data_IF_313059280150
#
_entry.id   IF_313059280150
#
_cell.length_a   1.000
_cell.length_b   1.000
_cell.length_c   1.000
_cell.angle_alpha   90.00
_cell.angle_beta   90.00
_cell.angle_gamma   90.00
#
_symmetry.space_group_name_H-M   'P 1'
#
loop_
_entity.id
_entity.type
_entity.pdbx_description
1 polymer ?
#
# COMPACT_ATOMS: atom_id res chain seq x y z
N UNK A 1 38.58 -65.36 -7.62
CA UNK A 1 37.08 -65.12 -7.87
C UNK A 1 36.55 -64.32 -8.22
N UNK A 2 35.44 -64.18 -9.57
CA UNK A 2 34.95 -63.33 -10.59
C UNK A 2 35.54 -61.94 -10.04
N UNK A 3 35.96 -60.90 -11.14
CA UNK A 3 35.47 -60.25 -12.46
C UNK A 3 34.18 -59.35 -12.47
N UNK A 4 34.36 -57.93 -12.42
CA UNK A 4 34.63 -57.32 -13.62
C UNK A 4 33.10 -56.73 -14.13
N UNK A 5 32.95 -55.42 -14.46
CA UNK A 5 32.05 -54.56 -15.87
C UNK A 5 30.45 -54.71 -14.64
N UNK A 6 29.79 -53.76 -15.02
CA UNK A 6 29.18 -52.67 -15.59
C UNK A 6 29.62 -51.92 -15.04
N UNK A 7 30.10 -49.97 -15.47
CA UNK A 7 29.66 -49.08 -16.61
C UNK A 7 28.46 -48.80 -16.63
N UNK A 8 27.89 -47.96 -16.12
CA UNK A 8 27.53 -47.07 -16.71
C UNK A 8 27.60 -45.08 -16.37
N UNK A 9 28.67 -44.66 -16.80
CA UNK A 9 28.42 -43.06 -17.74
C UNK A 9 27.87 -42.06 -16.90
N UNK A 10 28.33 -41.13 -16.37
CA UNK A 10 29.40 -39.91 -16.50
C UNK A 10 27.70 -39.17 -17.14
N UNK A 11 27.45 -38.03 -16.48
CA UNK A 11 28.89 -36.58 -16.70
C UNK A 11 28.00 -35.23 -17.76
N UNK A 12 27.84 -34.55 -17.11
CA UNK A 12 27.55 -32.97 -18.63
C UNK A 12 26.33 -32.74 -18.62
N UNK A 13 25.40 -31.36 -18.52
CA UNK A 13 26.62 -30.33 -18.61
C UNK A 13 25.63 -29.51 -18.26
N UNK A 14 26.24 -28.42 -17.76
CA UNK A 14 26.00 -27.17 -17.10
C UNK A 14 24.88 -26.20 -18.43
N UNK A 15 24.35 -25.08 -17.80
CA UNK A 15 24.69 -24.13 -18.31
C UNK A 15 23.44 -23.66 -19.29
N UNK A 16 22.05 -22.76 -18.83
CA UNK A 16 21.05 -22.25 -19.51
C UNK A 16 21.47 -20.59 -19.45
N UNK A 17 21.88 -20.11 -20.00
CA UNK A 17 21.98 -18.72 -20.45
C UNK A 17 21.28 -18.32 -21.82
N UNK A 18 20.20 -17.33 -21.48
CA UNK A 18 20.25 -16.28 -22.87
C UNK A 18 19.29 -16.66 -24.02
N UNK A 19 17.87 -16.23 -24.35
CA UNK A 19 17.93 -15.13 -25.69
C UNK A 19 16.65 -15.19 -26.01
N UNK A 20 15.54 -13.94 -25.68
CA UNK A 20 14.71 -13.41 -26.31
C UNK A 20 14.77 -13.23 -27.97
N UNK A 21 13.90 -13.26 -28.63
CA UNK A 21 13.15 -12.42 -29.45
C UNK A 21 11.86 -12.39 -29.34
N UNK A 22 11.02 -11.78 -29.43
CA UNK A 22 10.52 -10.64 -30.55
C UNK A 22 9.73 -10.61 -32.01
N UNK A 23 8.91 -9.82 -31.80
CA UNK A 23 8.22 -9.36 -32.81
C UNK A 23 7.27 -10.51 -33.90
N UNK A 24 6.22 -9.73 -34.67
CA UNK A 24 5.03 -9.74 -35.89
C UNK A 24 3.97 -10.11 -35.46
N UNK A 25 3.08 -9.90 -35.48
CA UNK A 25 2.25 -8.82 -37.00
C UNK A 25 1.43 -9.43 -37.85
N UNK A 26 0.19 -8.81 -37.83
CA UNK A 26 -0.91 -8.89 -39.21
C UNK A 26 -1.35 -10.01 -39.81
N UNK A 27 -2.79 -10.45 -39.60
CA UNK A 27 -3.88 -9.71 -40.28
C UNK A 27 -4.15 -10.12 -42.03
N UNK A 28 -5.78 -10.21 -41.89
CA UNK A 28 -6.52 -10.84 -43.47
C UNK A 28 -7.10 -12.71 -43.49
N UNK A 29 -8.16 -12.25 -44.01
CA UNK A 29 -8.77 -13.17 -44.88
C UNK A 29 -9.82 -13.98 -44.26
N UNK A 30 -11.07 -14.19 -44.58
CA UNK A 30 -12.69 -13.39 -45.81
C UNK A 30 -11.76 -14.46 -46.50
N UNK A 31 -13.01 -15.49 -46.85
CA UNK A 31 -14.12 -16.33 -47.63
C UNK A 31 -15.25 -17.35 -46.59
N UNK A 32 -16.41 -17.01 -46.91
CA UNK A 32 -17.48 -17.15 -47.94
C UNK A 32 -18.31 -18.39 -47.95
N UNK A 33 -19.15 -18.29 -48.02
CA UNK A 33 -20.14 -19.87 -48.18
C UNK A 33 -20.42 -20.81 -48.07
N UNK A 34 -21.24 -21.51 -47.74
CA UNK A 34 -23.10 -21.45 -47.77
C UNK A 34 -23.45 -23.18 -47.05
N UNK A 35 -24.82 -23.07 -47.76
CA UNK A 35 -25.41 -24.03 -47.99
C UNK A 35 -25.92 -25.20 -47.12
N UNK A 36 -27.50 -25.30 -46.82
CA UNK A 36 -28.95 -26.62 -46.86
C UNK A 36 -28.49 -26.58 -45.34
N UNK A 37 -29.94 -26.95 -44.85
CA UNK A 37 -31.06 -27.47 -45.58
C UNK A 37 -32.79 -27.05 -45.17
N UNK A 38 -33.93 -26.93 -45.80
CA UNK A 38 -34.94 -27.16 -45.02
C UNK A 38 -35.81 -27.55 -44.16
N UNK A 39 -36.86 -27.60 -43.37
CA UNK A 39 -37.94 -28.26 -43.31
C UNK A 39 -39.35 -27.47 -43.40
N UNK A 40 -40.29 -28.02 -43.43
CA UNK A 40 -41.55 -26.98 -43.80
C UNK A 40 -41.92 -27.00 -42.35
N UNK A 41 -42.96 -25.74 -42.25
CA UNK A 41 -44.52 -26.16 -41.69
C UNK A 41 -45.12 -24.76 -42.11
N UNK A 42 -46.11 -25.31 -43.41
CA UNK A 42 -47.26 -24.83 -43.16
C UNK A 42 -48.36 -24.32 -42.17
N UNK A 43 -48.94 -23.89 -41.52
CA UNK A 43 -50.18 -23.39 -41.04
C UNK A 43 -50.34 -21.72 -41.23
N UNK A 44 -51.66 -21.62 -42.36
CA UNK A 44 -52.28 -20.03 -42.26
C UNK A 44 -53.22 -20.09 -41.21
N UNK A 45 -52.87 -19.40 -39.98
CA UNK A 45 -54.18 -18.80 -39.09
C UNK A 45 -54.24 -17.15 -38.90
N UNK A 46 -55.31 -16.58 -38.84
CA UNK A 46 -56.34 -15.89 -39.40
C UNK A 46 -56.08 -14.44 -39.05
N UNK A 47 -56.25 -13.60 -40.34
CA UNK A 47 -56.12 -12.23 -39.76
C UNK A 47 -57.29 -11.50 -38.80
N UNK A 48 -56.97 -11.99 -37.50
CA UNK A 48 -57.80 -11.23 -36.41
C UNK A 48 -57.66 -9.58 -36.67
N UNK A 49 -58.51 -8.63 -36.46
CA UNK A 49 -59.15 -7.72 -36.72
C UNK A 49 -58.86 -7.04 -36.09
N UNK A 50 -58.28 -6.61 -35.30
CA UNK A 50 -57.86 -5.36 -34.01
C UNK A 50 -58.86 -4.33 -33.97
N UNK A 51 -59.99 -4.52 -33.55
CA UNK A 51 -61.12 -3.52 -33.13
C UNK A 51 -60.17 -2.09 -32.76
N UNK A 52 -60.58 -0.70 -33.14
CA UNK A 52 -59.78 0.05 -32.76
C UNK A 52 -60.48 0.49 -31.70
N UNK A 53 -59.79 0.27 -30.79
CA UNK A 53 -59.78 0.83 -29.14
C UNK A 53 -59.44 2.27 -29.40
N UNK A 54 -60.49 3.14 -28.66
CA UNK A 54 -60.52 4.74 -28.81
C UNK A 54 -58.70 4.93 -28.12
N UNK A 55 -58.29 5.87 -29.69
CA UNK A 55 -56.90 6.27 -28.94
C UNK A 55 -56.83 6.70 -27.29
N UNK A 56 -56.45 6.51 -26.57
CA UNK A 56 -55.87 7.28 -25.36
C UNK A 56 -55.32 7.97 -25.23
N UNK A 57 -55.16 9.55 -26.07
CA UNK A 57 -54.35 10.29 -25.70
C UNK A 57 -53.29 10.14 -24.60
N UNK A 58 -52.23 9.95 -24.74
CA UNK A 58 -50.68 10.12 -24.30
C UNK A 58 -50.97 11.44 -23.68
N UNK A 59 -51.40 11.80 -22.53
CA UNK A 59 -51.01 13.22 -21.85
C UNK A 59 -49.16 13.10 -21.93
N UNK A 60 -49.00 14.17 -22.47
CA UNK A 60 -47.09 14.61 -22.94
C UNK A 60 -47.11 14.85 -20.85
N UNK A 61 -46.10 14.31 -20.07
CA UNK A 61 -46.24 14.82 -18.74
C UNK A 61 -45.62 15.79 -18.89
N UNK A 62 -45.74 16.63 -18.10
CA UNK A 62 -45.17 18.15 -18.40
C UNK A 62 -43.35 17.79 -17.58
N UNK A 63 -42.55 18.43 -18.05
CA UNK A 63 -41.21 18.69 -17.63
C UNK A 63 -41.23 17.74 -16.31
N UNK A 64 -40.68 17.35 -15.32
CA UNK A 64 -40.31 16.93 -13.93
C UNK A 64 -39.16 18.60 -13.28
N UNK A 65 -40.10 19.20 -12.90
CA UNK A 65 -39.43 20.12 -12.42
C UNK A 65 -38.69 19.82 -11.15
N UNK A 66 -37.34 19.90 -11.23
CA UNK A 66 -36.41 19.32 -9.92
C UNK A 66 -36.30 20.96 -8.19
N UNK A 67 -36.92 19.98 -7.39
CA UNK A 67 -37.11 20.69 -6.52
C UNK A 67 -35.67 21.49 -6.17
N UNK A 68 -35.68 22.58 -5.39
CA UNK A 68 -34.19 23.18 -5.06
C UNK A 68 -33.23 22.32 -4.16
N UNK A 69 -34.03 21.36 -3.39
CA UNK A 69 -32.69 20.31 -2.75
C UNK A 69 -32.31 19.25 -3.98
N UNK A 70 -33.33 19.03 -4.93
CA UNK A 70 -32.58 18.22 -5.95
C UNK A 70 -31.30 18.95 -6.66
N UNK A 71 -31.95 20.16 -7.08
CA UNK A 71 -30.65 20.40 -8.12
C UNK A 71 -29.96 20.62 -6.95
N UNK A 72 -29.50 21.15 -5.62
CA UNK A 72 -28.12 21.04 -4.64
C UNK A 72 -27.41 19.69 -5.15
N UNK A 73 -28.30 18.76 -4.76
CA UNK A 73 -27.58 17.02 -4.64
C UNK A 73 -27.10 17.14 -5.88
N UNK A 74 -27.80 17.36 -7.39
CA UNK A 74 -27.41 17.05 -8.48
C UNK A 74 -25.89 18.01 -8.57
N UNK A 75 -25.75 19.14 -8.34
CA UNK A 75 -24.56 20.35 -7.94
C UNK A 75 -23.85 19.56 -7.31
N UNK A 76 -23.74 18.95 -6.04
CA UNK A 76 -22.65 18.37 -5.13
C UNK A 76 -22.37 17.20 -5.70
N UNK A 77 -23.03 15.72 -6.87
CA UNK A 77 -22.59 14.88 -7.35
C UNK A 77 -21.80 15.44 -8.68
N UNK A 78 -21.86 16.42 -9.44
CA UNK A 78 -21.23 16.77 -10.43
C UNK A 78 -19.89 16.85 -9.65
N UNK A 79 -19.81 17.90 -8.75
CA UNK A 79 -18.81 18.55 -8.43
C UNK A 79 -17.46 16.91 -7.26
N UNK A 80 -18.70 15.92 -7.02
CA UNK A 80 -18.14 14.99 -6.00
C UNK A 80 -17.18 14.10 -7.53
N UNK A 81 -17.88 13.79 -8.54
CA UNK A 81 -17.69 13.06 -9.55
C UNK A 81 -16.36 13.80 -10.00
N UNK A 82 -16.06 15.12 -10.46
CA UNK A 82 -15.12 16.03 -10.83
C UNK A 82 -13.65 15.74 -9.75
N UNK A 83 -14.14 16.02 -8.52
CA UNK A 83 -13.05 15.55 -7.68
C UNK A 83 -12.41 14.07 -7.74
N UNK A 84 -13.33 13.03 -7.84
CA UNK A 84 -12.82 11.89 -7.95
C UNK A 84 -11.86 11.45 -9.66
N UNK A 85 -12.30 12.10 -10.59
CA UNK A 85 -11.58 12.23 -11.94
C UNK A 85 -10.04 12.98 -11.46
N UNK A 86 -9.91 14.07 -10.92
CA UNK A 86 -9.13 14.51 -10.28
C UNK A 86 -8.22 13.64 -9.07
N UNK A 87 -8.87 12.50 -8.63
CA UNK A 87 -8.07 11.65 -7.51
C UNK A 87 -7.77 12.65 -6.11
N UNK A 88 -8.97 13.66 -6.39
CA UNK A 88 -8.84 14.10 -5.22
C UNK A 88 -9.59 13.56 -4.11
N UNK A 89 -9.38 12.43 -3.66
CA UNK A 89 -10.27 11.18 -3.24
C UNK A 89 -10.55 11.53 -1.47
N UNK A 90 -9.58 11.91 -0.69
CA UNK A 90 -9.44 12.81 0.89
C UNK A 90 -8.93 14.15 1.23
N UNK A 91 -8.00 14.15 -0.08
CA UNK A 91 -7.15 15.61 0.04
C UNK A 91 -7.44 16.41 -0.92
N UNK A 92 -7.51 17.51 -1.10
CA UNK A 92 -7.10 18.63 0.20
C UNK A 92 -8.41 18.30 0.78
N UNK A 93 -8.47 18.63 2.31
CA UNK A 93 -9.61 18.83 3.70
C UNK A 93 -10.28 19.86 3.20
N UNK A 94 -11.92 19.40 2.70
CA UNK A 94 -13.05 20.40 2.40
C UNK A 94 -12.93 20.11 0.82
N UNK A 95 -11.87 20.07 0.07
CA UNK A 95 -12.12 20.06 -1.50
C UNK A 95 -11.89 18.39 -1.75
N UNK A 96 -12.62 17.50 -1.22
CA UNK A 96 -12.02 16.46 -2.08
C UNK A 96 -13.70 15.35 -2.35
N UNK A 97 -13.69 14.41 -3.12
CA UNK A 97 -14.69 13.63 -3.10
C UNK A 97 -15.31 12.80 -2.22
N UNK A 98 -14.47 12.62 -1.21
CA UNK A 98 -15.26 11.96 0.04
C UNK A 98 -16.33 13.20 0.58
N UNK A 99 -16.03 14.03 0.89
CA UNK A 99 -16.68 15.01 1.74
C UNK A 99 -18.03 15.40 0.64
N UNK A 100 -18.26 16.01 -0.79
CA UNK A 100 -18.88 15.95 -1.48
C UNK A 100 -19.87 15.04 -1.54
N UNK A 101 -19.66 13.73 -1.56
CA UNK A 101 -20.26 12.53 -1.82
C UNK A 101 -21.13 12.20 -0.19
N UNK A 102 -20.62 12.71 1.40
CA UNK A 102 -20.74 12.55 2.37
C UNK A 102 -22.28 13.78 2.47
N UNK A 103 -21.51 14.69 2.07
CA UNK A 103 -22.76 16.11 1.88
C UNK A 103 -24.33 15.35 1.48
N UNK A 104 -24.01 14.66 0.16
CA UNK A 104 -24.68 14.32 -0.45
C UNK A 104 -26.31 13.45 0.40
N UNK A 105 -25.07 12.11 1.02
CA UNK A 105 -25.57 11.34 1.55
C UNK A 105 -26.25 12.44 3.03
N UNK A 106 -26.00 13.24 3.81
CA UNK A 106 -26.65 13.72 4.60
C UNK A 106 -28.14 14.59 4.55
N UNK A 107 -28.27 14.84 3.37
CA UNK A 107 -29.54 15.22 2.45
C UNK A 107 -30.51 14.40 1.59
N UNK A 108 -29.48 13.01 1.09
CA UNK A 108 -30.59 12.06 0.86
C UNK A 108 -30.00 10.75 1.97
N UNK A 109 -29.97 10.21 2.12
CA UNK A 109 -29.03 8.99 3.27
C UNK A 109 -29.39 7.48 1.96
N UNK A 110 -30.64 8.29 0.83
CA UNK A 110 -30.57 6.61 -0.12
C UNK A 110 -29.83 7.15 -1.59
N UNK A 111 -29.27 7.80 -2.24
CA UNK A 111 -28.96 8.01 -2.67
C UNK A 111 -27.56 7.15 -3.98
N UNK A 112 -28.03 6.71 -4.40
CA UNK A 112 -27.07 5.21 -4.95
C UNK A 112 -25.85 5.93 -5.83
N UNK A 113 -26.17 6.66 -6.47
CA UNK A 113 -24.63 7.77 -6.74
C UNK A 113 -23.39 8.00 -5.90
N UNK A 114 -24.22 8.40 -5.08
CA UNK A 114 -23.20 9.14 -3.62
C UNK A 114 -22.94 7.97 -3.06
N UNK A 115 -23.58 6.63 -2.61
CA UNK A 115 -22.99 5.10 -2.06
C UNK A 115 -21.90 5.01 -3.00
N UNK A 116 -22.09 4.52 -4.09
CA UNK A 116 -21.49 4.34 -5.57
C UNK A 116 -19.89 4.99 -5.74
N UNK A 117 -20.09 6.37 -5.49
CA UNK A 117 -18.71 7.12 -5.42
C UNK A 117 -17.90 6.72 -3.86
N UNK A 118 -18.47 6.67 -3.20
CA UNK A 118 -17.87 5.95 -1.52
C UNK A 118 -16.87 4.89 -2.13
N UNK A 119 -17.82 4.03 -2.55
CA UNK A 119 -17.41 2.68 -3.24
C UNK A 119 -15.84 2.66 -3.99
N UNK A 120 -16.26 3.78 -4.78
CA UNK A 120 -15.37 3.92 -6.19
C UNK A 120 -13.93 4.29 -4.74
N UNK A 121 -14.25 5.00 -4.28
CA UNK A 121 -13.22 5.98 -3.81
C UNK A 121 -12.51 4.80 -2.99
N UNK A 122 -12.76 4.18 -2.16
CA UNK A 122 -12.45 2.99 -1.30
C UNK A 122 -11.41 1.44 -1.87
N UNK A 123 -12.35 1.58 -3.32
CA UNK A 123 -11.72 0.52 -4.18
C UNK A 123 -10.05 1.40 -4.71
N UNK A 124 -10.31 2.27 -4.97
CA UNK A 124 -8.82 3.30 -5.26
C UNK A 124 -7.98 3.01 -4.39
N UNK A 125 -8.16 3.45 -3.43
CA UNK A 125 -7.20 3.26 -2.03
C UNK A 125 -6.93 1.76 -1.54
N UNK A 126 -7.77 0.51 -2.04
CA UNK A 126 -7.53 -0.73 -1.83
C UNK A 126 -5.97 -0.97 -3.01
N UNK A 127 -6.32 -0.52 -4.65
CA UNK A 127 -5.58 -1.14 -5.78
C UNK A 127 -4.06 0.19 -5.49
N UNK A 128 -3.92 1.32 -4.55
CA UNK A 128 -2.62 2.04 -3.90
C UNK A 128 -2.01 0.70 -3.48
N UNK A 129 -2.88 0.36 -2.38
CA UNK A 129 -2.54 -0.52 -1.32
C UNK A 129 -2.07 -1.91 -1.66
N UNK A 130 -2.78 -2.34 -2.97
CA UNK A 130 -1.90 -3.64 -3.50
C UNK A 130 -1.15 -3.09 -4.15
N UNK A 131 -0.72 -1.90 -4.45
CA UNK A 131 0.73 -1.70 -5.77
C UNK A 131 1.86 -1.39 -4.43
N UNK A 132 1.52 -0.84 -3.32
CA UNK A 132 2.31 -0.69 -2.27
C UNK A 132 3.29 -1.94 -1.97
N UNK A 133 2.18 -2.90 -1.60
CA UNK A 133 2.40 -4.18 -1.11
C UNK A 133 3.02 -5.06 -1.88
N UNK A 134 2.68 -4.78 -3.11
CA UNK A 134 4.20 -5.23 -4.64
C UNK A 134 5.46 -4.85 -4.39
N UNK A 135 5.41 -3.32 -3.90
CA UNK A 135 6.30 -2.58 -4.00
C UNK A 135 7.44 -3.25 -2.23
N UNK A 136 6.89 -3.80 -1.58
CA UNK A 136 7.25 -4.08 -0.21
C UNK A 136 7.03 -3.04 0.60
N UNK A 137 6.51 -1.31 0.29
CA UNK A 137 6.05 -0.83 1.45
C UNK A 137 4.80 -1.31 2.31
N UNK A 138 5.02 -2.22 3.02
CA UNK A 138 3.55 -2.52 3.89
C UNK A 138 3.03 -2.05 4.25
N UNK A 139 4.29 -0.76 5.42
CA UNK A 139 3.20 -0.15 6.01
C UNK A 139 2.68 0.85 5.58
N UNK A 140 2.81 1.68 4.02
CA UNK A 140 1.71 2.60 3.38
C UNK A 140 1.12 1.15 3.02
N UNK A 141 0.87 0.08 2.31
CA UNK A 141 -0.15 -0.68 2.36
C UNK A 141 -1.53 -0.73 3.24
N UNK A 142 -0.71 -0.57 4.17
CA UNK A 142 -1.81 -1.17 6.02
C UNK A 142 -2.15 0.19 5.93
N UNK A 143 -1.43 1.48 5.78
CA UNK A 143 -2.13 2.84 6.23
C UNK A 143 -3.83 3.03 4.66
N UNK A 144 -3.32 2.41 3.93
CA UNK A 144 -3.97 2.89 2.24
C UNK A 144 -5.32 2.24 2.89
N UNK A 145 -5.23 0.85 3.29
CA UNK A 145 -6.01 0.08 3.38
C UNK A 145 -7.49 0.18 4.73
N UNK A 146 -6.49 1.18 5.86
CA UNK A 146 -7.16 2.04 6.99
C UNK A 146 -8.08 3.00 6.05
N UNK A 147 -7.56 3.62 5.19
CA UNK A 147 -8.14 4.76 4.58
C UNK A 147 -9.44 3.95 3.72
N UNK A 148 -9.39 2.99 3.27
CA UNK A 148 -10.26 2.42 1.89
C UNK A 148 -11.94 1.91 3.51
N UNK A 149 -11.27 1.45 4.57
CA UNK A 149 -12.02 1.26 5.57
C UNK A 149 -12.71 1.93 6.30
N UNK A 150 -12.42 3.28 6.06
CA UNK A 150 -13.02 4.26 7.28
C UNK A 150 -13.64 4.88 5.84
N UNK A 151 -13.77 4.76 4.41
CA UNK A 151 -14.69 5.03 4.00
C UNK A 151 -15.99 4.12 3.36
N UNK A 152 -15.46 2.64 3.41
CA UNK A 152 -16.47 1.66 2.82
C UNK A 152 -15.91 0.65 3.42
N UNK A 153 -16.27 -0.35 4.26
CA UNK A 153 -15.75 -1.21 5.43
C UNK A 153 -16.88 -2.77 4.37
N UNK A 154 -16.92 -2.39 2.92
CA UNK A 154 -17.54 -3.54 2.13
C UNK A 154 -16.73 -4.99 2.42
N UNK A 155 -16.37 -5.88 1.47
CA UNK A 155 -16.41 -7.35 1.46
C UNK A 155 -14.81 -7.42 0.58
N UNK A 156 -15.04 -7.09 -0.62
CA UNK A 156 -13.56 -6.41 -1.07
C UNK A 156 -12.70 -5.57 -0.24
N UNK A 157 -12.75 -4.67 0.18
CA UNK A 157 -12.21 -4.14 1.56
C UNK A 157 -11.86 -5.06 2.80
N UNK A 158 -12.55 -5.87 2.95
CA UNK A 158 -12.07 -6.92 3.97
C UNK A 158 -11.27 -7.59 3.06
N UNK A 159 -11.36 -8.44 2.66
CA UNK A 159 -10.46 -9.27 1.55
C UNK A 159 -9.15 -8.91 1.26
N UNK A 160 -9.24 -7.59 0.46
CA UNK A 160 -7.78 -7.16 0.34
C UNK A 160 -6.88 -6.79 1.89
N UNK A 161 -7.60 -6.52 3.25
CA UNK A 161 -6.93 -6.34 4.26
C UNK A 161 -6.54 -8.07 4.84
N UNK A 162 -7.29 -8.84 4.74
CA UNK A 162 -7.16 -10.22 5.01
C UNK A 162 -6.19 -10.32 4.72
N UNK A 163 -5.55 -10.03 3.03
CA UNK A 163 -4.34 -10.55 2.38
C UNK A 163 -3.57 -9.78 2.71
N UNK A 164 -3.48 -8.72 2.62
CA UNK A 164 -2.41 -7.97 2.83
C UNK A 164 -1.77 -8.05 4.87
N UNK A 165 -2.44 -8.73 5.51
CA UNK A 165 -2.66 -9.30 6.63
C UNK A 165 -1.40 -10.54 7.00
N UNK A 166 -2.02 -11.60 6.03
CA UNK A 166 -1.08 -12.56 5.68
C UNK A 166 0.46 -12.16 5.30
N UNK A 167 0.10 -11.51 4.24
CA UNK A 167 1.19 -11.24 3.70
C UNK A 167 2.40 -10.13 4.73
N UNK A 168 1.77 -9.71 5.68
CA UNK A 168 2.98 -8.87 6.80
C UNK A 168 3.22 -10.02 7.52
N UNK A 169 2.28 -11.18 7.93
CA UNK A 169 2.46 -12.03 8.82
C UNK A 169 3.63 -12.88 8.25
N UNK A 170 3.94 -13.11 6.96
CA UNK A 170 4.49 -14.25 6.24
C UNK A 170 6.04 -13.12 5.98
N UNK A 171 5.84 -11.81 6.26
CA UNK A 171 7.03 -11.28 6.26
C UNK A 171 7.57 -11.61 7.79
N UNK A 172 8.41 -11.71 8.03
CA UNK A 172 9.55 -11.67 9.41
C UNK A 172 9.60 -10.06 9.73
N UNK A 173 9.19 -10.09 11.10
CA UNK A 173 9.39 -8.79 11.45
C UNK A 173 10.81 -8.67 11.49
N UNK A 174 11.64 -7.53 11.25
CA UNK A 174 13.25 -7.89 11.45
C UNK A 174 13.48 -7.76 12.88
N UNK A 175 14.43 -8.87 13.06
CA UNK A 175 15.04 -9.58 14.01
C UNK A 175 15.18 -8.22 15.42
N UNK A 176 14.99 -8.08 16.39
CA UNK A 176 15.14 -7.33 17.32
C UNK A 176 16.42 -6.80 17.51
N UNK A 177 17.14 -5.91 17.27
CA UNK A 177 19.07 -5.41 17.67
C UNK A 177 19.29 -6.49 18.79
N UNK A 178 19.86 -6.84 18.44
CA UNK A 178 20.84 -7.56 20.15
C UNK A 178 21.95 -7.26 20.01
N UNK A 179 22.23 -6.46 21.25
CA UNK A 179 23.15 -5.60 21.58
C UNK A 179 24.99 -6.78 21.74
N UNK A 180 25.74 -6.50 20.69
CA UNK A 180 26.65 -7.48 20.82
C UNK A 180 27.94 -7.07 22.20
N UNK A 181 28.87 -7.98 22.50
CA UNK A 181 29.58 -7.11 23.60
C UNK A 181 29.95 -6.40 23.44
N UNK A 182 30.22 -5.42 24.81
CA UNK A 182 30.44 -3.74 24.40
C UNK A 182 29.33 -2.93 23.73
N UNK A 183 28.27 -2.87 23.47
CA UNK A 183 27.21 -2.33 22.96
C UNK A 183 26.31 -1.90 24.26
N UNK A 184 25.91 -0.60 24.00
CA UNK A 184 25.04 -0.09 25.14
C UNK A 184 23.83 0.36 23.88
N UNK A 185 22.67 -0.05 23.44
CA UNK A 185 21.25 0.34 23.12
C UNK A 185 20.81 0.91 24.20
N UNK A 186 20.46 2.38 23.36
CA UNK A 186 19.83 3.70 23.75
C UNK A 186 18.38 3.50 23.35
N UNK A 187 17.43 3.80 24.36
CA UNK A 187 16.19 3.37 24.23
C UNK A 187 15.83 5.11 23.70
N UNK A 188 15.06 4.78 22.34
CA UNK A 188 14.77 5.94 21.64
C UNK A 188 13.69 7.10 22.39
N UNK A 189 12.93 6.40 23.20
CA UNK A 189 11.99 7.58 23.88
C UNK A 189 12.34 8.53 24.63
N UNK A 190 13.62 7.19 25.76
CA UNK A 190 14.18 8.28 27.01
C UNK A 190 15.43 9.01 26.12
N UNK A 191 15.72 8.64 24.70
CA UNK A 191 16.73 9.69 23.98
C UNK A 191 15.96 11.19 24.17
N UNK A 192 14.67 10.75 23.14
CA UNK A 192 14.19 12.04 22.98
C UNK A 192 13.68 12.92 24.00
N UNK A 193 13.63 12.44 25.26
CA UNK A 193 13.12 13.21 26.14
C UNK A 193 14.63 13.37 26.87
N UNK A 194 15.78 13.24 26.36
CA UNK A 194 17.21 13.76 27.18
C UNK A 194 17.28 13.21 28.86
N UNK A 195 16.36 11.98 29.30
CA UNK A 195 16.06 11.27 30.32
C UNK A 195 17.06 11.54 31.15
N UNK A 196 17.29 11.42 32.43
CA UNK A 196 17.96 10.89 33.51
C UNK A 196 18.82 9.97 33.41
N UNK A 197 17.88 8.81 33.10
CA UNK A 197 18.09 7.58 32.60
C UNK A 197 19.44 7.50 31.94
N UNK A 198 19.14 7.56 30.92
CA UNK A 198 19.98 7.97 29.96
C UNK A 198 21.16 8.46 30.10
N UNK A 199 21.36 9.75 30.66
CA UNK A 199 22.55 10.51 31.20
C UNK A 199 22.84 9.73 31.96
N UNK A 200 22.69 8.59 33.02
CA UNK A 200 23.35 7.78 33.73
C UNK A 200 23.77 6.83 32.83
N UNK A 201 22.92 5.78 31.91
CA UNK A 201 24.04 4.90 31.17
C UNK A 201 24.92 5.52 30.36
N UNK A 202 24.64 6.61 29.50
CA UNK A 202 26.21 7.22 28.78
C UNK A 202 27.12 7.26 29.72
N UNK A 203 26.83 7.94 31.31
CA UNK A 203 28.16 8.23 31.93
C UNK A 203 28.95 6.82 32.68
N UNK A 204 27.97 5.88 32.70
CA UNK A 204 28.64 4.71 32.70
C UNK A 204 29.53 4.37 31.63
N UNK A 205 29.16 4.38 30.54
CA UNK A 205 29.75 4.22 29.17
C UNK A 205 31.10 4.91 29.10
N UNK A 206 30.99 6.34 29.27
CA UNK A 206 32.20 6.74 29.33
C UNK A 206 33.28 6.60 30.38
N UNK A 207 32.47 6.16 31.41
CA UNK A 207 33.42 5.89 32.55
C UNK A 207 34.54 4.83 31.51
N UNK A 208 33.64 3.62 31.37
CA UNK A 208 34.17 2.56 31.16
C UNK A 208 35.18 2.69 29.71
N UNK A 209 34.68 3.32 28.96
CA UNK A 209 35.39 3.91 28.08
C UNK A 209 37.21 4.23 28.25
N UNK A 210 36.61 5.41 29.30
CA UNK A 210 37.87 5.72 30.25
C UNK A 210 38.74 4.30 30.38
N UNK A 211 38.23 4.01 31.56
CA UNK A 211 39.22 2.75 31.83
C UNK A 211 39.52 1.63 31.08
N UNK A 212 38.91 1.61 30.05
CA UNK A 212 39.88 0.50 28.82
C UNK A 212 40.38 0.76 27.54
N UNK A 213 40.65 2.17 28.12
CA UNK A 213 41.26 3.06 26.81
C UNK A 213 40.69 2.91 25.34
N UNK A 214 39.15 2.88 25.56
CA UNK A 214 38.50 2.15 24.06
C UNK A 214 37.89 3.09 23.53
N UNK A 215 38.12 3.23 21.98
CA UNK A 215 36.88 4.03 21.10
C UNK A 215 35.59 4.14 21.72
N UNK A 216 34.85 5.03 21.20
CA UNK A 216 33.74 5.10 21.25
C UNK A 216 32.75 5.23 19.83
N UNK A 217 32.27 4.42 19.19
CA UNK A 217 31.20 4.48 18.12
C UNK A 217 29.96 4.67 18.00
N UNK A 218 29.41 5.84 17.73
CA UNK A 218 28.09 5.93 18.29
C UNK A 218 27.16 5.61 16.95
N UNK A 219 25.97 4.96 16.73
CA UNK A 219 25.34 4.55 16.23
C UNK A 219 23.76 5.78 16.18
N UNK A 220 23.87 6.47 15.53
CA UNK A 220 22.52 7.59 15.57
C UNK A 220 21.55 7.72 14.70
N UNK A 221 20.30 8.17 14.95
CA UNK A 221 19.34 8.67 13.78
C UNK A 221 19.46 9.55 12.71
N UNK A 222 20.20 10.51 13.73
CA UNK A 222 20.16 11.67 13.20
C UNK A 222 21.86 12.42 13.80
N UNK A 223 22.13 13.34 12.71
CA UNK A 223 23.37 13.96 13.21
C UNK A 223 23.82 14.74 15.01
N UNK A 224 22.86 15.39 15.07
CA UNK A 224 22.28 15.93 16.46
C UNK A 224 22.06 15.00 17.47
N UNK A 225 21.34 14.14 16.95
CA UNK A 225 21.34 12.81 18.20
C UNK A 225 22.63 12.40 18.77
N UNK A 226 23.49 11.97 18.03
CA UNK A 226 24.80 11.84 17.55
C UNK A 226 25.56 12.55 18.12
N UNK A 227 25.45 13.72 17.83
CA UNK A 227 26.36 14.84 18.72
C UNK A 227 26.15 15.07 20.24
N UNK A 228 24.90 15.01 20.51
CA UNK A 228 24.49 15.17 21.86
C UNK A 228 24.43 13.95 22.87
N UNK A 229 24.36 12.98 22.07
CA UNK A 229 25.13 11.89 22.88
C UNK A 229 26.93 11.99 23.31
N UNK A 230 27.41 12.52 22.14
CA UNK A 230 29.02 12.20 22.67
C UNK A 230 28.97 13.17 23.40
N UNK A 231 28.30 14.50 23.32
CA UNK A 231 28.57 15.81 24.27
C UNK A 231 28.61 14.84 25.84
N UNK A 232 27.10 13.85 25.81
CA UNK A 232 26.97 13.76 27.41
C UNK A 232 28.11 12.95 27.73
N UNK A 233 28.65 11.68 26.96
CA UNK A 233 29.85 10.82 26.99
C UNK A 233 31.19 12.19 27.77
N UNK A 234 31.55 13.38 27.08
CA UNK A 234 32.75 14.10 27.09
C UNK A 234 32.14 14.63 28.23
N UNK A 235 31.17 15.34 28.67
CA UNK A 235 30.90 15.95 30.16
C UNK A 235 31.05 15.02 31.12
N UNK A 236 30.40 13.68 31.20
CA UNK A 236 30.99 12.77 32.15
C UNK A 236 32.04 12.04 32.46
N UNK A 237 33.61 12.37 31.95
CA UNK A 237 34.88 12.43 32.27
C UNK A 237 35.98 13.34 32.17
N UNK A 238 35.88 14.58 32.51
CA UNK A 238 36.17 15.83 32.60
C UNK A 238 37.66 15.24 32.53
N UNK A 239 38.32 15.91 31.67
CA UNK A 239 40.32 16.11 31.28
C UNK A 239 40.43 14.89 30.91
N UNK A 240 39.48 13.79 30.27
CA UNK A 240 39.94 12.35 29.54
C UNK A 240 38.99 13.19 28.19
N UNK A 241 40.07 12.69 27.29
CA UNK A 241 39.75 12.55 25.33
C UNK A 241 38.81 11.25 25.26
N UNK A 242 37.65 11.96 25.23
CA UNK A 242 36.48 10.79 24.57
C UNK A 242 37.01 10.68 23.08
N UNK A 243 37.61 9.52 22.36
CA UNK A 243 37.84 9.30 21.29
C UNK A 243 36.72 8.51 20.67
N UNK A 244 36.28 9.17 19.19
CA UNK A 244 35.24 8.27 18.77
C UNK A 244 35.05 8.44 17.31
N UNK A 245 33.59 7.88 17.16
CA UNK A 245 33.30 8.54 15.41
C UNK A 245 31.77 8.09 15.38
N UNK A 246 31.00 8.82 14.83
CA UNK A 246 29.47 8.92 14.57
C UNK A 246 29.25 8.63 13.50
N UNK A 247 28.19 7.60 13.54
CA UNK A 247 27.46 6.91 12.31
C UNK A 247 26.51 7.09 12.69
N UNK A 248 25.65 7.20 10.98
CA UNK A 248 23.94 7.35 11.17
C UNK A 248 23.27 5.66 10.50
N UNK A 249 22.61 5.03 11.78
CA UNK A 249 21.40 3.61 11.91
C UNK A 249 20.86 3.98 12.64
N UNK A 250 19.89 2.97 13.16
CA UNK A 250 19.19 2.10 14.17
C UNK A 250 19.14 1.34 14.49
N UNK A 251 19.10 0.68 16.05
CA UNK A 251 18.65 1.35 17.05
C UNK A 251 20.03 2.34 17.49
N UNK A 252 19.45 3.83 18.39
CA UNK A 252 20.48 4.75 18.65
C UNK A 252 21.37 3.66 19.32
N UNK A 253 22.80 3.93 19.78
CA UNK A 253 23.47 2.47 20.39
C UNK A 253 24.96 2.93 20.54
N UNK A 254 25.81 2.76 21.30
CA UNK A 254 27.29 3.28 21.81
C UNK A 254 27.89 2.00 21.68
N UNK A 255 28.82 1.64 20.98
CA UNK A 255 29.93 1.01 20.90
C UNK A 255 31.51 0.94 21.57
N UNK A 256 31.52 0.44 22.60
CA UNK A 256 32.57 0.06 22.42
C UNK A 256 33.98 -0.72 21.84
N UNK A 257 35.00 0.17 21.67
CA UNK A 257 36.00 -0.63 20.04
C UNK A 257 37.42 -0.57 20.45
N UNK A 258 38.29 -1.55 20.20
CA UNK A 258 39.48 -1.35 20.65
C UNK A 258 39.95 -0.72 19.10
N UNK A 259 39.50 -0.54 17.83
CA UNK A 259 40.04 0.17 17.17
C UNK A 259 38.99 0.99 15.63
N UNK A 260 38.49 2.21 14.90
CA UNK A 260 38.17 2.18 14.50
C UNK A 260 38.49 2.11 12.87
N UNK A 261 37.86 1.07 12.50
CA UNK A 261 38.09 0.11 10.84
C UNK A 261 37.09 0.02 10.33
#
# INVERSE_FOLDING_TARGET
MFNVLLKSQVELTKLFLLQHPVLKTSAHLLSVVGLSSLLLACQSTPKEEVAVAPVVQQTVAAPVELTPQQKTIEALLAEADYCLSQNKLLNPITDNAHDRYRSVLLMDPQNDRAKLGLQTIAMRYVEQARTAAKRGNLSEAQTLIRYARGIDNNPVVQDAAETLRKQVASTPAPKPYQASEGEVVLDAKLLQAKDAQITSQLTGVAKKAKETDQFVLIIARTDAEGRWVYQQLRNAVPGYLVRGDIKLGSPTRVKLVKSLD
#
